data_IF_223662773530
#
_entry.id   IF_223662773530
#
_cell.length_a   1.000
_cell.length_b   1.000
_cell.length_c   1.000
_cell.angle_alpha   90.00
_cell.angle_beta   90.00
_cell.angle_gamma   90.00
#
_symmetry.space_group_name_H-M   'P 1'
#
loop_
_entity.id
_entity.type
_entity.pdbx_description
1 polymer ?
#
# COMPACT_ATOMS: atom_id res chain seq x y z
N UNK A 1 17.00 25.39 33.27
CA UNK A 1 18.09 25.79 32.52
C UNK A 1 19.06 25.45 31.80
N UNK A 2 19.17 25.88 30.62
CA UNK A 2 20.31 25.47 29.59
C UNK A 2 19.53 24.42 28.08
N UNK A 3 19.38 25.14 27.39
CA UNK A 3 19.99 26.05 26.61
C UNK A 3 19.46 25.59 24.84
N UNK A 4 19.11 26.65 24.28
CA UNK A 4 18.72 27.24 22.90
C UNK A 4 20.12 26.64 21.57
N UNK A 5 19.59 25.69 21.06
CA UNK A 5 20.20 25.57 19.56
C UNK A 5 19.65 26.15 18.46
N UNK A 6 19.56 26.84 18.12
CA UNK A 6 18.69 27.18 16.52
C UNK A 6 19.31 26.90 15.50
N UNK A 7 19.48 26.08 14.82
CA UNK A 7 19.85 25.56 13.39
C UNK A 7 18.72 26.23 12.13
N UNK A 8 18.90 27.25 11.56
CA UNK A 8 18.60 27.79 10.42
C UNK A 8 19.07 27.02 9.01
N UNK A 9 18.12 26.53 8.03
CA UNK A 9 18.77 26.70 6.64
C UNK A 9 18.34 25.46 6.11
N UNK A 10 17.76 25.31 4.68
CA UNK A 10 17.86 26.09 4.00
C UNK A 10 17.37 25.86 2.82
N UNK A 11 15.75 26.48 2.02
CA UNK A 11 14.97 26.70 1.51
C UNK A 11 15.60 26.24 0.19
N UNK A 12 15.74 25.51 -0.55
CA UNK A 12 16.20 25.23 -2.42
C UNK A 12 14.54 25.24 -2.96
N UNK A 13 14.56 25.90 -4.08
CA UNK A 13 13.30 26.40 -5.27
C UNK A 13 14.03 25.72 -6.23
N UNK A 14 13.62 24.73 -6.39
CA UNK A 14 13.74 23.90 -8.10
C UNK A 14 12.56 24.50 -8.96
N UNK A 15 12.73 25.09 -9.72
CA UNK A 15 11.90 25.55 -11.23
C UNK A 15 11.95 24.26 -12.60
N UNK A 16 11.03 23.35 -12.23
CA UNK A 16 11.50 22.56 -13.84
C UNK A 16 9.58 22.41 -14.77
N UNK A 17 9.78 23.60 -15.95
CA UNK A 17 9.43 23.29 -16.53
C UNK A 17 7.87 22.27 -17.49
N UNK A 18 6.99 22.84 -17.29
CA UNK A 18 5.70 22.88 -18.33
C UNK A 18 6.83 22.95 -19.65
N UNK A 19 6.35 21.91 -20.58
CA UNK A 19 6.20 22.24 -22.01
C UNK A 19 5.90 20.98 -22.50
N UNK A 20 4.40 21.35 -23.55
CA UNK A 20 3.51 19.62 -24.12
C UNK A 20 2.45 20.41 -24.59
N UNK A 21 2.78 21.52 -25.71
CA UNK A 21 1.33 22.14 -26.53
C UNK A 21 1.30 21.18 -27.50
N UNK A 22 0.22 20.47 -28.07
CA UNK A 22 0.17 19.43 -28.74
C UNK A 22 -1.02 19.12 -29.55
N UNK A 23 -1.91 20.16 -30.63
CA UNK A 23 -3.05 20.50 -31.39
C UNK A 23 -2.94 19.84 -32.61
N UNK A 24 -4.09 19.21 -32.48
CA UNK A 24 -5.17 18.91 -34.00
C UNK A 24 -4.72 17.53 -34.61
N UNK A 25 -5.81 16.89 -35.15
CA UNK A 25 -6.52 16.44 -36.21
C UNK A 25 -7.84 15.77 -35.65
N UNK A 26 -9.31 15.94 -35.88
CA UNK A 26 -9.87 16.65 -37.36
C UNK A 26 -10.43 15.34 -37.19
N UNK A 27 -11.76 14.56 -37.83
CA UNK A 27 -12.88 13.87 -38.08
C UNK A 27 -12.99 12.37 -38.42
N UNK A 28 -13.22 11.59 -38.07
CA UNK A 28 -14.38 10.57 -39.03
C UNK A 28 -15.27 9.99 -37.74
N UNK A 29 -16.39 10.18 -38.42
CA UNK A 29 -17.91 9.62 -37.83
C UNK A 29 -17.84 8.40 -38.43
N UNK A 30 -18.20 7.37 -38.24
CA UNK A 30 -18.82 5.49 -38.60
C UNK A 30 -19.65 5.40 -37.53
N UNK A 31 -21.16 4.58 -37.74
CA UNK A 31 -21.85 5.20 -37.22
C UNK A 31 -21.82 2.84 -36.89
N UNK A 32 -21.94 2.90 -35.62
CA UNK A 32 -21.74 1.72 -35.42
C UNK A 32 -22.35 0.51 -35.68
N UNK A 33 -21.68 -0.71 -35.65
CA UNK A 33 -22.27 -2.32 -36.06
C UNK A 33 -22.77 -2.62 -35.01
N UNK A 34 -23.63 -2.97 -34.92
CA UNK A 34 -24.84 -3.75 -33.74
C UNK A 34 -24.41 -4.79 -33.44
N UNK A 35 -23.87 -4.88 -31.61
CA UNK A 35 -23.78 -6.23 -32.12
C UNK A 35 -24.08 -6.60 -30.18
N UNK A 36 -24.97 -7.70 -30.14
CA UNK A 36 -25.27 -8.54 -29.51
C UNK A 36 -25.02 -8.60 -28.01
N UNK A 37 -25.76 -8.21 -27.25
CA UNK A 37 -26.28 -8.88 -25.41
C UNK A 37 -25.42 -9.50 -25.03
N UNK A 38 -24.19 -10.02 -24.73
CA UNK A 38 -23.70 -10.86 -23.97
C UNK A 38 -24.32 -11.01 -22.88
N UNK A 39 -24.96 -12.16 -22.64
CA UNK A 39 -25.74 -12.35 -21.14
C UNK A 39 -24.30 -12.21 -19.47
N UNK A 40 -24.77 -11.58 -18.94
CA UNK A 40 -23.60 -11.56 -17.81
C UNK A 40 -23.22 -12.83 -17.57
N UNK A 41 -21.87 -13.41 -17.89
CA UNK A 41 -21.47 -14.52 -17.38
C UNK A 41 -21.51 -14.27 -15.61
N UNK A 42 -22.00 -15.23 -15.13
CA UNK A 42 -21.81 -15.80 -13.58
C UNK A 42 -19.99 -15.75 -13.35
N UNK A 43 -19.83 -14.82 -12.87
CA UNK A 43 -18.34 -14.52 -12.01
C UNK A 43 -18.13 -15.77 -11.14
N UNK A 44 -17.15 -16.79 -11.48
CA UNK A 44 -17.16 -17.88 -10.42
C UNK A 44 -16.67 -17.02 -9.00
N UNK A 45 -17.88 -17.05 -7.90
CA UNK A 45 -17.54 -16.57 -6.88
C UNK A 45 -16.28 -17.40 -6.22
N UNK A 46 -15.79 -16.97 -6.45
CA UNK A 46 -13.99 -17.05 -5.85
C UNK A 46 -14.46 -17.37 -4.53
N UNK A 47 -14.81 -18.84 -3.76
CA UNK A 47 -14.51 -19.37 -2.54
C UNK A 47 -13.47 -19.20 -1.95
N UNK A 48 -12.77 -18.42 -1.93
CA UNK A 48 -11.76 -18.13 -0.72
C UNK A 48 -12.27 -18.65 -0.09
N UNK A 49 -11.81 -19.91 0.53
CA UNK A 49 -12.24 -20.23 2.09
C UNK A 49 -11.01 -19.27 2.98
N UNK A 50 -11.55 -18.36 3.34
CA UNK A 50 -11.00 -17.76 4.50
C UNK A 50 -10.43 -18.42 5.37
N UNK A 51 -9.52 -18.81 5.46
CA UNK A 51 -8.94 -19.72 6.76
C UNK A 51 -9.25 -19.01 7.92
N UNK A 52 -9.48 -19.28 8.92
CA UNK A 52 -10.46 -18.35 9.83
C UNK A 52 -8.98 -17.44 10.45
N UNK A 53 -9.34 -16.37 10.31
CA UNK A 53 -8.24 -15.25 11.07
C UNK A 53 -8.19 -15.73 12.72
N UNK A 54 -7.04 -15.58 13.02
CA UNK A 54 -6.79 -16.61 14.72
C UNK A 54 -7.65 -15.56 15.22
N UNK A 55 -8.07 -16.19 16.22
CA UNK A 55 -8.87 -15.54 17.45
C UNK A 55 -8.38 -14.33 17.88
N UNK A 56 -9.34 -13.19 17.04
CA UNK A 56 -8.37 -11.44 17.75
C UNK A 56 -8.55 -10.56 16.72
N UNK A 57 -8.36 -11.30 15.19
CA UNK A 57 -8.02 -10.27 13.96
C UNK A 57 -9.45 -9.68 13.53
N UNK A 58 -9.95 -8.66 13.79
CA UNK A 58 -10.77 -8.03 13.78
C UNK A 58 -10.52 -7.64 11.79
N UNK A 59 -11.65 -7.77 10.91
CA UNK A 59 -11.76 -7.58 9.74
C UNK A 59 -11.14 -6.30 9.45
N UNK A 60 -9.73 -6.04 8.59
CA UNK A 60 -9.65 -4.64 7.92
C UNK A 60 -9.97 -4.14 7.30
N UNK A 61 -10.44 -3.19 7.70
CA UNK A 61 -11.22 -1.95 7.30
C UNK A 61 -10.44 -1.36 6.03
N UNK A 62 -9.60 -1.88 5.48
CA UNK A 62 -8.38 -1.42 4.58
C UNK A 62 -8.49 -2.57 3.25
N UNK A 63 -8.55 -2.20 2.04
CA UNK A 63 -8.56 -3.07 1.45
C UNK A 63 -6.75 -3.19 0.53
N UNK A 64 -6.38 -4.06 0.00
CA UNK A 64 -5.35 -4.77 -0.40
C UNK A 64 -4.59 -3.81 -1.57
N UNK A 65 -5.75 -3.86 -2.16
CA UNK A 65 -5.53 -2.46 -3.46
C UNK A 65 -5.25 -1.06 -3.05
N UNK A 66 -6.23 -0.90 -2.08
CA UNK A 66 -5.65 0.42 -1.05
C UNK A 66 -4.43 0.87 -1.33
N UNK A 67 -4.06 -0.70 0.19
CA UNK A 67 -2.91 -0.25 0.43
C UNK A 67 -1.60 -0.58 -0.35
N UNK A 68 -1.88 -0.72 -1.55
CA UNK A 68 -0.98 -0.79 -2.58
C UNK A 68 -1.03 0.16 -3.54
N UNK A 69 -2.22 1.48 -3.89
CA UNK A 69 -2.11 2.86 -4.17
C UNK A 69 -1.52 3.59 -3.32
N UNK A 70 -1.81 3.52 -1.75
CA UNK A 70 -1.51 4.50 -0.85
C UNK A 70 0.65 3.56 -1.01
N UNK A 71 0.90 2.39 -0.62
CA UNK A 71 2.36 2.30 -0.66
C UNK A 71 3.26 2.64 -2.40
N UNK A 72 2.20 2.88 -3.49
CA UNK A 72 3.00 3.66 -4.55
C UNK A 72 3.10 5.03 -4.29
N UNK A 73 3.19 5.70 -3.34
CA UNK A 73 3.28 7.16 -3.40
C UNK A 73 4.38 7.08 -2.18
N UNK A 74 4.44 6.01 -2.02
CA UNK A 74 6.34 5.87 -0.59
C UNK A 74 7.31 5.00 -1.61
N UNK A 75 7.81 6.23 -2.37
CA UNK A 75 8.91 5.46 -3.36
C UNK A 75 9.80 4.60 -3.08
N UNK A 76 10.78 4.98 -2.13
CA UNK A 76 11.75 4.63 -1.57
C UNK A 76 11.01 2.81 -0.59
N UNK A 77 9.94 2.76 -0.33
CA UNK A 77 9.38 1.49 0.81
C UNK A 77 8.69 0.58 -0.60
N UNK A 78 8.06 1.27 -1.48
CA UNK A 78 7.50 0.49 -2.90
C UNK A 78 9.03 -0.06 -3.63
N UNK A 79 10.12 0.64 -4.05
CA UNK A 79 10.92 -0.66 -4.16
C UNK A 79 11.76 -1.19 -3.77
N UNK A 80 12.27 -0.80 -2.74
CA UNK A 80 12.49 -1.41 -1.26
C UNK A 80 11.73 -2.88 -0.95
N UNK A 81 10.37 -2.30 -1.17
CA UNK A 81 9.76 -3.90 -1.23
C UNK A 81 9.98 -4.83 -2.67
N UNK A 82 9.85 -4.58 -3.26
CA UNK A 82 10.95 -5.10 -4.63
C UNK A 82 9.47 -4.61 -5.89
N UNK A 83 9.19 -3.37 -5.80
CA UNK A 83 7.84 -3.12 -6.59
C UNK A 83 6.45 -4.22 -6.62
N UNK A 84 6.17 -4.34 -5.95
CA UNK A 84 4.85 -5.47 -5.79
C UNK A 84 3.69 -5.08 -6.72
N UNK A 85 3.48 -6.33 -7.68
CA UNK A 85 2.07 -6.17 -8.48
C UNK A 85 0.87 -6.19 -7.51
N UNK A 86 0.91 -7.24 -6.57
CA UNK A 86 -0.38 -7.13 -5.33
C UNK A 86 0.03 -7.36 -4.08
N UNK A 87 -1.06 -6.86 -3.23
CA UNK A 87 -0.59 -6.98 -1.82
C UNK A 87 -1.37 -8.50 -1.74
N UNK A 88 -0.94 -9.57 -0.28
CA UNK A 88 -1.73 -10.20 0.16
C UNK A 88 -1.66 -10.52 1.19
N UNK A 89 -2.25 -11.27 2.17
CA UNK A 89 -2.52 -11.83 3.63
C UNK A 89 -2.27 -10.60 4.44
N UNK A 90 -3.54 -9.65 3.96
CA UNK A 90 -3.59 -8.52 4.93
C UNK A 90 -4.19 -8.17 6.35
N UNK A 91 -3.38 -7.87 7.37
CA UNK A 91 -3.45 -8.20 8.10
C UNK A 91 -3.57 -7.15 9.16
N UNK A 92 -4.72 -6.46 9.91
CA UNK A 92 -4.66 -5.32 10.90
C UNK A 92 -4.93 -5.32 12.08
N UNK A 93 -4.43 -4.83 13.17
CA UNK A 93 -4.36 -4.51 14.23
C UNK A 93 -4.53 -2.83 14.62
N UNK A 94 -5.17 -2.56 15.54
CA UNK A 94 -5.41 -0.69 15.83
C UNK A 94 -5.49 -0.25 14.55
N UNK A 95 -4.60 0.41 14.82
CA UNK A 95 -4.01 1.78 13.55
C UNK A 95 -2.40 1.31 12.29
N UNK A 96 -2.43 -0.34 12.65
CA UNK A 96 -1.29 -1.19 12.27
C UNK A 96 -2.25 -1.85 10.90
N UNK A 97 -1.29 -1.90 9.94
CA UNK A 97 -1.60 -3.06 8.77
C UNK A 97 -0.41 -3.84 8.15
N UNK A 98 -0.47 -4.73 7.72
CA UNK A 98 0.93 -5.50 7.69
C UNK A 98 0.23 -6.22 6.05
N UNK A 99 0.88 -6.55 5.20
CA UNK A 99 0.26 -7.17 4.06
C UNK A 99 1.74 -7.86 3.25
N UNK A 100 1.37 -9.20 2.87
CA UNK A 100 2.72 -9.76 2.28
C UNK A 100 2.82 -9.03 0.41
N UNK A 101 3.64 -8.74 -0.13
CA UNK A 101 4.09 -8.07 -1.39
C UNK A 101 4.22 -8.89 -2.05
N UNK A 102 3.46 -9.57 -3.11
CA UNK A 102 3.58 -10.15 -4.28
C UNK A 102 4.67 -9.95 -5.51
N UNK A 103 5.43 -10.46 -5.83
CA UNK A 103 6.44 -9.72 -7.03
C UNK A 103 7.79 -10.76 -7.02
N UNK A 104 8.34 -10.31 -8.23
CA UNK A 104 10.17 -11.21 -8.04
C UNK A 104 10.85 -11.44 -7.27
N UNK A 105 10.77 -10.45 -5.82
CA UNK A 105 11.46 -10.33 -5.02
C UNK A 105 11.21 -11.03 -4.12
N UNK A 106 11.19 -12.58 -3.30
CA UNK A 106 10.53 -13.48 -2.75
C UNK A 106 10.30 -12.49 -0.84
N UNK A 107 9.19 -13.03 -1.00
CA UNK A 107 8.14 -12.96 1.06
C UNK A 107 8.57 -12.19 1.17
N UNK A 108 8.72 -10.49 1.12
CA UNK A 108 8.58 -9.30 1.63
C UNK A 108 7.10 -8.69 2.09
N UNK A 109 6.94 -8.33 3.53
CA UNK A 109 6.64 -7.53 4.03
C UNK A 109 6.12 -6.34 4.16
N UNK A 110 4.93 -5.43 4.68
CA UNK A 110 5.21 -4.07 4.17
C UNK A 110 4.29 -3.78 5.30
N UNK A 111 5.23 -2.69 6.08
CA UNK A 111 4.11 -2.11 7.26
C UNK A 111 3.51 -1.06 7.34
N UNK A 112 2.55 -0.60 7.67
CA UNK A 112 1.76 0.08 7.17
C UNK A 112 1.16 0.77 8.35
N UNK A 113 1.16 2.32 8.95
CA UNK A 113 0.74 2.64 9.96
C UNK A 113 -0.34 4.14 9.29
N UNK A 114 -1.38 3.88 9.89
CA UNK A 114 -2.69 5.06 9.61
C UNK A 114 -2.77 5.96 10.65
N UNK A 115 -2.19 6.74 9.98
CA UNK A 115 -2.25 8.64 10.42
C UNK A 115 -3.84 8.93 9.93
N UNK A 116 -4.52 9.35 11.78
CA UNK A 116 -5.75 9.78 11.81
C UNK A 116 -5.97 11.18 11.04
N UNK A 117 -4.90 12.27 11.28
CA UNK A 117 -5.07 13.67 10.74
C UNK A 117 -5.29 13.51 9.29
N UNK A 118 -4.18 12.80 8.50
CA UNK A 118 -4.70 12.88 7.62
C UNK A 118 -5.24 11.69 6.76
N UNK A 119 -6.23 10.86 7.25
CA UNK A 119 -7.04 9.76 6.97
C UNK A 119 -6.25 8.73 6.05
N UNK A 120 -4.71 8.70 6.09
CA UNK A 120 -3.96 7.64 4.92
C UNK A 120 -3.49 6.91 5.58
N UNK A 121 -3.39 5.60 4.93
CA UNK A 121 -2.47 5.00 5.52
C UNK A 121 -0.59 5.01 4.80
N UNK A 122 -0.23 5.00 5.49
CA UNK A 122 1.36 5.43 5.55
C UNK A 122 2.69 4.04 5.65
N UNK A 123 3.26 4.14 4.56
CA UNK A 123 4.06 2.59 4.36
C UNK A 123 5.24 3.03 5.49
N UNK A 124 5.69 2.58 6.42
CA UNK A 124 6.58 2.84 7.42
C UNK A 124 7.72 1.70 7.06
N UNK A 125 7.46 0.53 6.76
CA UNK A 125 8.95 -0.26 7.06
C UNK A 125 8.44 -1.48 5.69
N UNK A 126 9.65 -1.94 4.91
CA UNK A 126 9.31 -3.46 4.43
C UNK A 126 10.22 -4.54 4.82
N UNK A 127 9.98 -5.31 4.43
CA UNK A 127 11.34 -6.65 4.62
C UNK A 127 10.74 -7.97 5.27
N UNK A 128 11.74 -8.83 5.01
CA UNK A 128 11.66 -9.82 6.08
C UNK A 128 11.49 -10.20 6.97
N UNK A 129 10.39 -10.93 7.91
CA UNK A 129 10.41 -11.80 9.20
C UNK A 129 10.80 -10.88 10.36
N UNK A 130 11.55 -9.15 10.41
CA UNK A 130 12.19 -8.60 11.74
C UNK A 130 11.19 -7.21 11.33
N UNK A 131 10.26 -6.80 10.55
CA UNK A 131 10.07 -5.57 9.93
C UNK A 131 9.23 -4.70 11.13
N UNK A 132 8.94 -6.27 12.37
CA UNK A 132 7.88 -5.16 13.41
C UNK A 132 8.90 -5.11 14.49
N UNK A 133 9.93 -4.29 14.53
CA UNK A 133 10.40 -4.28 15.54
C UNK A 133 9.69 -3.25 16.44
N UNK A 134 9.75 -2.72 17.52
CA UNK A 134 9.26 -1.74 18.56
C UNK A 134 9.50 -0.50 17.84
N UNK A 135 10.19 0.04 17.07
CA UNK A 135 10.79 1.32 16.07
C UNK A 135 9.54 1.91 15.62
N UNK A 136 8.71 0.98 15.17
CA UNK A 136 7.33 1.11 14.29
C UNK A 136 6.46 0.83 14.46
N UNK A 137 6.59 -0.46 15.58
CA UNK A 137 4.51 -1.45 15.56
C UNK A 137 5.01 -1.32 17.25
N UNK A 138 4.54 -1.00 18.22
CA UNK A 138 4.32 -1.52 19.26
C UNK A 138 4.69 -3.30 19.67
N UNK A 139 5.05 -3.16 20.87
CA UNK A 139 5.55 -4.84 20.94
C UNK A 139 3.74 -5.58 21.07
N UNK A 140 3.00 -4.87 21.98
CA UNK A 140 1.41 -5.66 22.02
C UNK A 140 0.48 -5.46 20.73
N UNK A 141 0.56 -4.79 19.31
CA UNK A 141 0.36 -5.02 18.36
C UNK A 141 1.06 -5.87 17.00
N UNK A 142 2.53 -6.07 17.80
CA UNK A 142 3.34 -6.55 16.93
C UNK A 142 3.37 -8.07 17.42
N UNK A 143 2.86 -9.04 18.24
CA UNK A 143 2.28 -10.24 19.12
C UNK A 143 1.32 -10.35 18.26
N UNK A 144 -0.02 -9.27 18.12
CA UNK A 144 -1.29 -9.80 17.58
C UNK A 144 -1.44 -10.11 16.26
N UNK A 145 -0.58 -8.97 15.28
CA UNK A 145 -0.22 -9.35 13.85
C UNK A 145 0.43 -10.31 13.97
N UNK A 146 1.06 -11.47 14.55
CA UNK A 146 1.44 -12.58 14.28
C UNK A 146 3.27 -12.37 13.53
N UNK A 147 3.73 -11.32 13.94
CA UNK A 147 5.04 -10.92 13.53
C UNK A 147 6.38 -11.39 14.49
N UNK A 148 5.98 -12.58 13.83
CA UNK A 148 7.36 -13.48 14.50
C UNK A 148 8.33 -13.05 13.94
N UNK A 149 9.98 -13.12 14.77
CA UNK A 149 11.14 -13.15 13.49
C UNK A 149 11.38 -14.57 12.64
N UNK A 150 11.49 -14.92 11.98
CA UNK A 150 11.93 -16.33 11.33
C UNK A 150 13.14 -16.60 12.81
N UNK A 151 12.44 -17.71 12.88
CA UNK A 151 13.45 -18.38 13.61
C UNK A 151 14.99 -19.05 12.91
#
# INVERSE_FOLDING_TARGET
MHRIVRTAGIAVLVPLALAGCGSSTKDTATPPPATTAAAPSPTPKSTVKATPAAPGVKACPVDAVKLLADLKTYDAVYIGAGAPEKLEKVACQDNFAIASAVGPMQSNRVVFGYDATKKVWQALTFGAGTICTEQYVPAETAKKLNCQPAG
#
